data_IF_634683603822
#
_entry.id   IF_634683603822
#
_cell.length_a   1.000
_cell.length_b   1.000
_cell.length_c   1.000
_cell.angle_alpha   90.00
_cell.angle_beta   90.00
_cell.angle_gamma   90.00
#
_symmetry.space_group_name_H-M   'P 1'
#
loop_
_entity.id
_entity.type
_entity.pdbx_description
1 polymer ?
#
# COMPACT_ATOMS: atom_id res chain seq x y z
N UNK A 1 21.92 13.33 1.10
CA UNK A 1 23.08 11.77 0.82
C UNK A 1 21.87 10.99 -0.37
N UNK A 2 22.71 10.83 -1.39
CA UNK A 2 22.03 10.03 -2.08
C UNK A 2 21.62 8.82 -2.05
N UNK A 3 22.41 7.68 -1.29
CA UNK A 3 22.70 6.50 -0.61
C UNK A 3 21.57 5.83 -0.27
N UNK A 4 21.56 6.91 0.97
CA UNK A 4 20.11 6.57 1.79
C UNK A 4 18.96 6.64 1.34
N UNK A 5 18.64 7.46 0.54
CA UNK A 5 17.34 7.21 -0.50
C UNK A 5 17.36 6.25 -1.48
N UNK A 6 18.27 5.63 -2.17
CA UNK A 6 18.09 4.76 -3.07
C UNK A 6 17.99 3.27 -2.18
N UNK A 7 18.82 3.03 -0.44
CA UNK A 7 18.08 2.24 0.25
C UNK A 7 16.48 2.11 1.00
N UNK A 8 16.61 3.23 0.83
CA UNK A 8 14.94 3.95 1.57
C UNK A 8 13.91 3.18 0.66
N UNK A 9 14.13 3.25 -0.75
CA UNK A 9 13.12 3.04 -2.06
C UNK A 9 13.05 2.19 -2.37
N UNK A 10 14.39 1.01 -1.89
CA UNK A 10 14.57 -0.51 -1.73
C UNK A 10 13.97 -1.51 -0.90
N UNK A 11 13.54 -0.74 0.52
CA UNK A 11 13.16 -0.99 1.58
C UNK A 11 11.48 -0.60 0.74
N UNK A 12 11.13 0.18 0.58
CA UNK A 12 9.55 0.41 0.57
C UNK A 12 8.95 -0.22 -0.82
N UNK A 13 9.81 -0.56 -1.56
CA UNK A 13 9.47 -1.36 -2.20
C UNK A 13 9.07 -2.61 -2.12
N UNK A 14 10.16 -3.06 -1.28
CA UNK A 14 9.63 -4.73 -0.16
C UNK A 14 8.22 -4.77 0.73
N UNK A 15 7.98 -3.40 1.50
CA UNK A 15 7.11 -3.48 2.22
C UNK A 15 6.09 -3.05 1.28
N UNK A 16 5.60 -2.91 -0.32
CA UNK A 16 4.63 -3.17 -1.04
C UNK A 16 4.14 -4.28 -1.32
N UNK A 17 5.16 -4.91 -2.04
CA UNK A 17 5.29 -5.94 -2.25
C UNK A 17 4.52 -6.70 -0.95
N UNK A 18 5.59 -7.05 -0.07
CA UNK A 18 4.97 -7.56 1.25
C UNK A 18 3.63 -7.36 1.69
N UNK A 19 2.79 -6.14 1.35
CA UNK A 19 1.70 -5.64 1.65
C UNK A 19 0.52 -6.81 0.65
N UNK A 20 1.07 -6.22 -0.68
CA UNK A 20 0.52 -7.69 -1.91
C UNK A 20 0.28 -8.42 -1.72
N UNK A 21 1.78 -9.78 -1.54
CA UNK A 21 1.54 -11.06 -0.79
C UNK A 21 0.65 -10.87 0.22
N UNK A 22 0.63 -10.78 1.14
CA UNK A 22 -0.13 -10.64 2.42
C UNK A 22 -1.60 -10.55 2.14
N UNK A 23 -1.93 -9.58 1.49
CA UNK A 23 -3.49 -9.16 1.03
C UNK A 23 -3.86 -10.52 0.88
N UNK A 24 -2.89 -11.31 -0.93
CA UNK A 24 -2.48 -12.48 -1.35
C UNK A 24 -3.03 -13.98 -0.44
N UNK A 25 -2.58 -13.81 0.52
CA UNK A 25 -2.30 -14.92 1.29
C UNK A 25 -3.58 -14.53 1.90
N UNK A 26 -4.01 -14.03 2.76
CA UNK A 26 -5.07 -13.57 3.77
C UNK A 26 -6.59 -13.66 2.60
N UNK A 27 -6.47 -13.93 1.46
CA UNK A 27 -7.99 -13.27 0.58
C UNK A 27 -9.20 -13.68 1.36
N UNK A 28 -9.30 -12.34 2.12
CA UNK A 28 -9.95 -11.39 3.51
C UNK A 28 -10.82 -10.53 2.68
N UNK A 29 -12.29 -10.87 2.78
CA UNK A 29 -13.23 -9.95 2.37
C UNK A 29 -13.09 -8.62 2.70
N UNK A 30 -12.92 -7.58 2.10
CA UNK A 30 -13.10 -6.28 2.45
C UNK A 30 -11.62 -5.77 3.21
N UNK A 31 -10.53 -6.47 3.31
CA UNK A 31 -9.43 -6.27 3.63
C UNK A 31 -8.21 -5.14 2.84
N UNK A 32 -8.48 -4.99 1.18
CA UNK A 32 -7.70 -4.48 0.63
C UNK A 32 -7.32 -2.97 0.77
N UNK A 33 -7.76 -2.17 1.03
CA UNK A 33 -7.78 -1.05 1.92
C UNK A 33 -6.94 -1.20 2.91
N UNK A 34 -6.92 -2.20 3.77
CA UNK A 34 -5.93 -2.31 4.72
C UNK A 34 -4.54 -2.22 3.96
N UNK A 35 -4.89 -3.27 3.36
CA UNK A 35 -3.29 -4.07 3.07
C UNK A 35 -2.56 -2.37 2.01
N UNK A 36 -3.28 -1.99 1.40
CA UNK A 36 -3.06 -0.24 0.36
C UNK A 36 -2.18 0.43 1.26
N UNK A 37 -3.37 0.61 2.57
CA UNK A 37 -3.10 1.83 3.26
C UNK A 37 -1.66 1.31 4.05
N UNK A 38 -1.38 -0.06 4.93
CA UNK A 38 -0.11 -0.29 5.33
C UNK A 38 0.78 -1.03 4.89
N UNK A 39 0.99 -1.55 3.10
CA UNK A 39 2.11 -1.53 2.72
C UNK A 39 2.82 0.34 2.27
N UNK A 40 1.55 1.18 2.37
CA UNK A 40 1.96 2.65 2.02
C UNK A 40 2.75 3.30 3.49
N UNK A 41 2.11 2.46 4.52
CA UNK A 41 2.36 3.27 5.73
C UNK A 41 3.82 2.95 6.18
N UNK A 42 4.64 1.10 5.91
CA UNK A 42 5.20 0.40 6.28
C UNK A 42 6.69 1.32 5.23
N UNK A 43 6.23 1.80 3.72
CA UNK A 43 7.33 2.15 2.82
C UNK A 43 7.29 3.27 3.25
N UNK A 44 6.71 3.88 3.74
CA UNK A 44 6.60 5.65 4.23
C UNK A 44 7.60 5.92 5.82
N UNK A 45 7.57 5.26 6.62
CA UNK A 45 8.35 4.87 8.01
C UNK A 45 9.88 4.47 7.40
N UNK A 46 10.44 3.86 5.78
CA UNK A 46 11.74 4.15 5.81
C UNK A 46 12.54 5.14 5.65
N UNK A 47 11.43 6.36 5.11
CA UNK A 47 11.95 7.60 5.07
C UNK A 47 11.38 8.48 3.45
N UNK A 48 12.01 9.31 2.94
CA UNK A 48 11.84 10.17 2.00
C UNK A 48 11.73 8.85 0.59
N UNK A 49 12.72 8.02 0.31
CA UNK A 49 12.84 7.30 -0.27
C UNK A 49 12.07 6.26 -0.65
N UNK A 50 11.50 5.83 0.62
CA UNK A 50 9.99 4.74 0.85
C UNK A 50 9.08 5.29 0.62
N UNK A 51 8.45 6.38 0.81
CA UNK A 51 7.45 7.22 0.55
C UNK A 51 7.29 7.88 -1.22
N UNK A 52 8.55 7.95 -1.81
CA UNK A 52 8.77 8.02 -2.94
C UNK A 52 8.07 6.67 -3.98
N UNK A 53 9.05 5.91 -3.36
CA UNK A 53 8.73 4.76 -3.84
C UNK A 53 7.43 3.80 -3.78
N UNK A 54 6.46 4.19 -2.54
CA UNK A 54 4.85 3.64 -2.70
C UNK A 54 4.20 4.74 -2.98
N UNK A 55 4.50 5.88 -3.39
CA UNK A 55 3.53 6.77 -4.44
C UNK A 55 3.66 6.14 -6.24
N UNK A 56 5.14 6.10 -6.47
CA UNK A 56 5.29 5.56 -7.62
C UNK A 56 4.23 4.14 -7.91
N UNK A 57 4.79 3.24 -6.89
CA UNK A 57 3.91 1.81 -7.16
C UNK A 57 2.52 1.87 -6.90
N UNK A 58 1.89 2.67 -6.23
CA UNK A 58 0.06 2.87 -5.92
C UNK A 58 0.20 3.46 -7.04
N UNK A 59 0.21 4.28 -7.83
CA UNK A 59 0.24 5.26 -9.10
C UNK A 59 0.11 3.77 -10.58
N UNK A 60 1.34 3.13 -10.22
CA UNK A 60 1.37 2.00 -11.67
C UNK A 60 -0.12 1.08 -11.59
N UNK A 61 0.25 0.35 -9.69
CA UNK A 61 -1.12 -0.35 -9.72
C UNK A 61 -2.42 0.18 -9.89
N UNK A 62 -2.56 1.56 -9.71
CA UNK A 62 -4.13 2.04 -10.12
C UNK A 62 -4.23 2.24 -11.62
N UNK A 63 -3.19 2.53 -12.32
CA UNK A 63 -3.10 2.08 -14.20
C UNK A 63 -3.63 1.14 -14.35
N UNK A 64 -2.87 0.06 -14.05
CA UNK A 64 -2.91 -1.40 -14.30
C UNK A 64 -4.41 -1.79 -13.98
N UNK A 65 -5.15 -1.33 -12.75
CA UNK A 65 -6.17 -1.28 -12.22
C UNK A 65 -7.63 -0.71 -12.94
N UNK A 66 -6.86 0.26 -13.64
CA UNK A 66 -7.98 1.10 -14.37
C UNK A 66 -8.11 0.53 -15.91
N UNK A 67 -7.21 -0.19 -16.31
CA UNK A 67 -7.71 -0.72 -17.16
C UNK A 67 -8.26 -1.66 -17.32
N UNK A 68 -8.34 -2.48 -16.01
CA UNK A 68 -9.18 -3.72 -16.02
C UNK A 68 -10.75 -3.21 -15.28
N UNK A 69 -10.69 -2.25 -14.70
CA UNK A 69 -11.54 -1.35 -13.72
C UNK A 69 -12.65 -0.33 -14.48
N UNK A 70 -12.38 -0.44 -16.18
CA UNK A 70 -13.53 0.13 -16.43
C UNK A 70 -15.06 -0.31 -16.62
N UNK A 71 -15.04 -1.40 -15.62
CA UNK A 71 -16.36 -1.97 -15.26
C UNK A 71 -16.54 -1.80 -14.19
N UNK A 72 -15.59 -1.25 -12.84
CA UNK A 72 -15.69 -1.62 -11.40
C UNK A 72 -16.10 -0.21 -10.71
N UNK A 73 -15.03 0.81 -11.29
CA UNK A 73 -15.08 2.74 -10.16
C UNK A 73 -14.62 2.38 -9.14
N UNK A 74 -14.04 1.29 -8.56
CA UNK A 74 -12.68 1.43 -7.17
C UNK A 74 -11.58 2.39 -7.25
N UNK A 75 -10.95 2.43 -8.25
CA UNK A 75 -10.21 3.10 -7.96
C UNK A 75 -9.34 4.77 -6.70
N UNK A 76 -10.62 5.35 -6.76
CA UNK A 76 -10.79 6.76 -5.94
C UNK A 76 -10.33 6.05 -4.54
N UNK A 77 -11.26 5.07 -3.58
CA UNK A 77 -11.40 4.66 -2.87
C UNK A 77 -9.77 4.05 -2.26
N UNK A 78 -9.07 3.20 -3.29
CA UNK A 78 -7.95 2.88 -3.32
C UNK A 78 -6.83 3.81 -2.88
N UNK A 79 -7.22 4.99 -3.85
CA UNK A 79 -6.31 6.08 -3.63
C UNK A 79 -5.91 6.90 -2.33
N UNK A 80 -7.15 7.02 -1.34
CA UNK A 80 -7.24 7.96 -0.31
C UNK A 80 -6.63 6.47 0.82
N UNK A 81 -7.18 4.88 1.03
CA UNK A 81 -6.47 4.26 1.45
C UNK A 81 -4.71 4.39 1.55
N UNK A 82 -3.73 4.56 0.15
CA UNK A 82 -2.73 4.65 0.00
C UNK A 82 -1.97 6.15 0.59
N UNK A 83 -2.90 7.25 0.11
CA UNK A 83 -2.16 8.27 0.45
C UNK A 83 -2.96 8.25 2.80
N UNK A 84 -3.44 7.62 3.09
CA UNK A 84 -4.38 7.66 4.75
C UNK A 84 -2.44 7.04 5.23
N UNK A 85 -2.44 5.75 4.58
CA UNK A 85 -1.20 4.92 4.73
C UNK A 85 0.10 5.67 4.81
N UNK A 86 0.83 6.19 3.87
CA UNK A 86 1.57 7.20 3.35
C UNK A 86 1.97 8.54 4.33
N UNK A 87 0.48 9.01 4.66
CA UNK A 87 0.83 10.13 5.52
C UNK A 87 1.02 9.66 6.99
N UNK A 88 1.07 8.44 7.00
CA UNK A 88 1.82 8.33 8.75
C UNK A 88 0.34 8.14 9.87
N UNK A 89 -0.60 7.75 9.11
CA UNK A 89 -2.03 7.19 9.47
C UNK A 89 -2.12 6.01 9.48
N UNK A 90 -2.66 5.47 11.32
CA UNK A 90 -2.96 4.29 11.52
C UNK A 90 -3.73 3.15 10.28
N UNK A 91 -3.14 2.36 9.73
CA UNK A 91 -3.63 1.15 8.68
C UNK A 91 -4.87 0.91 9.10
N UNK A 92 -5.03 0.20 10.55
CA UNK A 92 -6.26 -0.13 11.27
C UNK A 92 -7.08 0.37 11.38
N UNK A 93 -7.39 1.37 11.17
CA UNK A 93 -8.81 2.66 10.16
C UNK A 93 -9.31 1.48 9.09
N UNK A 94 -8.52 0.93 8.45
CA UNK A 94 -9.41 0.03 7.53
C UNK A 94 -9.26 -1.52 7.76
N UNK A 95 -9.26 -1.80 8.96
CA UNK A 95 -8.93 -3.13 9.18
C UNK A 95 -10.27 -4.40 9.37
N UNK A 96 -10.33 -5.13 8.25
CA UNK A 96 -12.12 -5.56 8.49
C UNK A 96 -11.72 -6.77 10.01
N UNK A 97 -13.04 -6.72 10.55
CA UNK A 97 -13.13 -7.69 11.91
C UNK A 97 -12.77 -8.90 11.53
N UNK A 98 -11.70 -9.57 12.27
CA UNK A 98 -11.37 -10.84 12.06
C UNK A 98 -10.20 -11.27 11.31
N UNK A 99 -9.39 -9.99 10.49
CA UNK A 99 -8.56 -10.25 10.04
C UNK A 99 -7.48 -10.73 10.86
N UNK A 100 -6.75 -12.00 10.78
CA UNK A 100 -6.28 -12.31 11.36
C UNK A 100 -4.66 -11.39 11.88
N UNK A 101 -4.50 -11.60 13.14
CA UNK A 101 -3.30 -10.42 13.86
C UNK A 101 -2.00 -10.71 13.15
N UNK A 102 -1.60 -11.40 12.34
CA UNK A 102 -0.23 -11.93 12.06
C UNK A 102 0.29 -10.98 10.72
N UNK A 103 -1.26 -10.35 10.35
CA UNK A 103 -1.51 -9.08 9.09
C UNK A 103 -2.09 -7.90 9.72
#
# INVERSE_FOLDING_TARGET
>A
QWYSFFGEAIQGAWDMYRAYSDMREANYKNSDKYFHARGNYDAAQRGPGGAWAAKVISDARERQQRITDLIKGDSKADQAANEWGRSGKDPNHFRPPGLPDKY
#
